data_IF_731655617961
#
_entry.id   IF_731655617961
#
_cell.length_a   1.000
_cell.length_b   1.000
_cell.length_c   1.000
_cell.angle_alpha   90.00
_cell.angle_beta   90.00
_cell.angle_gamma   90.00
#
_symmetry.space_group_name_H-M   'P 1'
#
loop_
_entity.id
_entity.type
_entity.pdbx_description
1 polymer ?
#
# COMPACT_ATOMS: atom_id res chain seq x y z
N UNK A 1 -12.14 3.95 15.30
CA UNK A 1 -10.78 5.19 15.25
C UNK A 1 -9.83 4.52 13.97
N UNK A 2 -9.69 5.75 13.10
CA UNK A 2 -8.82 5.94 11.97
C UNK A 2 -7.50 6.42 12.89
N UNK A 3 -6.51 5.61 13.49
CA UNK A 3 -5.04 5.77 13.42
C UNK A 3 -4.52 7.05 12.22
N UNK A 4 -4.33 7.89 12.63
CA UNK A 4 -3.50 8.69 12.30
C UNK A 4 -2.41 8.57 11.78
N UNK A 5 -1.87 9.22 10.43
CA UNK A 5 -0.44 8.49 9.52
C UNK A 5 0.44 9.15 10.39
N UNK A 6 0.62 10.16 11.00
CA UNK A 6 1.40 10.94 12.02
C UNK A 6 1.67 10.32 12.77
N UNK A 7 0.66 9.59 13.88
CA UNK A 7 0.83 9.29 14.97
C UNK A 7 1.27 7.39 15.04
N UNK A 8 1.12 6.90 13.17
CA UNK A 8 1.63 5.90 13.03
C UNK A 8 3.47 5.99 12.68
N UNK A 9 3.56 7.07 12.38
CA UNK A 9 5.07 7.93 12.03
C UNK A 9 6.03 7.63 13.18
N UNK A 10 5.06 9.03 13.98
CA UNK A 10 5.90 9.08 15.43
C UNK A 10 6.21 7.36 16.51
N UNK A 11 5.28 6.76 16.15
CA UNK A 11 5.16 5.17 16.46
C UNK A 11 6.51 4.69 16.10
N UNK A 12 6.52 4.36 14.88
CA UNK A 12 8.17 4.16 13.74
C UNK A 12 9.13 4.59 14.36
N UNK A 13 9.23 5.43 14.51
CA UNK A 13 10.21 6.71 14.79
C UNK A 13 10.40 6.60 16.33
N UNK A 14 9.71 6.15 17.12
CA UNK A 14 9.98 5.66 18.67
C UNK A 14 10.33 4.79 18.85
N UNK A 15 10.08 3.37 17.98
CA UNK A 15 10.33 2.40 18.69
C UNK A 15 11.95 1.79 17.82
N UNK A 16 11.93 2.46 16.93
CA UNK A 16 13.54 2.42 16.10
C UNK A 16 14.13 3.07 17.07
N UNK A 17 14.12 4.24 17.64
CA UNK A 17 15.38 4.91 17.96
C UNK A 17 15.61 3.82 19.62
N UNK A 18 14.30 2.88 20.29
CA UNK A 18 14.50 1.93 21.04
C UNK A 18 15.17 1.35 20.79
N UNK A 19 15.16 0.31 19.42
CA UNK A 19 15.69 -0.98 18.98
C UNK A 19 17.46 -0.33 18.34
N UNK A 20 17.60 0.50 18.08
CA UNK A 20 19.10 1.14 17.97
C UNK A 20 19.92 1.36 18.97
N UNK A 21 19.34 1.70 20.24
CA UNK A 21 20.17 2.13 21.21
C UNK A 21 19.71 0.73 22.11
N UNK A 22 19.36 -0.04 22.03
CA UNK A 22 19.11 -1.41 22.87
C UNK A 22 20.37 -2.27 22.32
N UNK A 23 20.66 -1.96 20.69
CA UNK A 23 21.64 -2.97 19.66
C UNK A 23 22.74 -2.26 19.99
N UNK A 24 22.80 -1.19 20.43
CA UNK A 24 23.97 -0.17 20.79
C UNK A 24 24.93 -0.65 21.71
N UNK A 25 24.12 -0.94 22.76
CA UNK A 25 24.55 -1.14 24.66
C UNK A 25 24.15 -2.72 24.76
N UNK A 26 24.06 -3.72 23.62
CA UNK A 26 23.99 -5.04 24.05
C UNK A 26 22.44 -5.27 24.85
N UNK A 27 21.41 -4.69 25.25
CA UNK A 27 20.38 -4.63 26.24
C UNK A 27 19.22 -4.82 25.23
N UNK A 28 18.80 -6.08 26.42
CA UNK A 28 17.68 -6.92 26.17
C UNK A 28 16.45 -6.56 26.39
N UNK A 29 16.28 -5.71 26.87
CA UNK A 29 14.84 -5.26 27.39
C UNK A 29 15.46 -3.98 28.09
N UNK A 30 14.13 -2.70 27.42
CA UNK A 30 14.09 -1.42 27.92
C UNK A 30 12.61 -1.05 28.74
N UNK A 31 12.74 -0.52 29.73
CA UNK A 31 11.48 -0.12 31.21
C UNK A 31 11.13 1.61 30.27
N UNK A 32 9.87 1.37 29.35
CA UNK A 32 9.38 2.60 29.07
C UNK A 32 8.62 3.05 30.53
N UNK A 33 8.87 4.28 30.74
CA UNK A 33 8.06 5.01 31.76
C UNK A 33 6.68 6.00 31.03
N UNK A 34 6.89 6.43 29.89
CA UNK A 34 5.93 7.61 29.51
C UNK A 34 4.64 7.06 28.54
N UNK A 35 4.69 6.15 28.02
CA UNK A 35 3.75 5.75 26.78
C UNK A 35 2.62 5.22 27.28
N UNK A 36 2.31 4.68 28.49
CA UNK A 36 1.09 4.33 29.10
C UNK A 36 1.41 4.61 30.42
N UNK A 37 0.40 4.51 31.31
CA UNK A 37 0.27 4.99 32.92
C UNK A 37 0.90 3.80 33.50
N UNK A 38 1.54 2.70 32.99
CA UNK A 38 2.00 1.21 33.71
C UNK A 38 3.53 1.13 32.84
N UNK A 39 4.54 0.82 33.78
CA UNK A 39 5.55 0.49 33.19
C UNK A 39 5.85 -0.95 32.66
N UNK A 40 6.15 -0.84 31.79
CA UNK A 40 5.86 -2.32 30.51
C UNK A 40 7.43 -1.94 30.33
N UNK A 41 8.27 -3.77 30.78
CA UNK A 41 9.23 -3.91 30.05
C UNK A 41 9.42 -4.60 28.46
N UNK A 42 9.85 -4.00 27.47
CA UNK A 42 9.99 -4.08 26.46
C UNK A 42 11.00 -5.09 25.90
N UNK A 43 10.82 -5.79 25.46
CA UNK A 43 12.13 -6.35 24.90
C UNK A 43 12.42 -6.08 23.25
N UNK A 44 13.70 -6.40 23.13
CA UNK A 44 13.83 -6.19 21.80
C UNK A 44 13.23 -6.61 20.46
N UNK A 45 12.87 -7.71 20.85
CA UNK A 45 12.38 -8.44 19.86
C UNK A 45 10.53 -7.83 19.81
N UNK A 46 10.44 -7.75 20.88
CA UNK A 46 8.56 -7.09 21.22
C UNK A 46 8.86 -5.70 20.19
N UNK A 47 9.90 -5.11 20.51
CA UNK A 47 10.09 -3.29 19.67
C UNK A 47 10.28 -3.71 18.42
N UNK A 48 11.27 -4.95 17.81
CA UNK A 48 11.14 -4.95 16.62
C UNK A 48 10.05 -5.30 16.00
N UNK A 49 9.23 -6.42 16.50
CA UNK A 49 7.68 -6.55 15.84
C UNK A 49 6.49 -5.63 15.83
N UNK A 50 6.99 -4.18 16.58
CA UNK A 50 6.04 -3.44 16.72
C UNK A 50 6.31 -2.58 15.33
N UNK A 51 7.78 -2.16 15.21
CA UNK A 51 8.27 -1.20 13.80
C UNK A 51 7.76 -2.08 12.89
N UNK A 52 7.81 -3.48 12.73
CA UNK A 52 7.54 -4.11 11.25
C UNK A 52 5.42 -3.83 11.51
N UNK A 53 5.26 -4.18 12.37
CA UNK A 53 3.40 -3.91 12.11
C UNK A 53 2.82 -2.86 11.97
N UNK A 54 3.70 -1.64 12.38
CA UNK A 54 3.70 0.08 12.18
C UNK A 54 3.56 0.03 11.14
N UNK A 55 4.70 -0.49 10.23
CA UNK A 55 5.17 -0.04 8.71
C UNK A 55 3.84 -0.90 7.97
N UNK A 56 3.39 -1.77 8.31
CA UNK A 56 2.03 -3.00 7.59
C UNK A 56 0.88 -1.82 7.61
N UNK A 57 1.06 -1.30 8.65
CA UNK A 57 -0.62 -0.71 8.67
C UNK A 57 -0.40 0.78 7.80
N UNK A 58 0.82 1.35 7.88
CA UNK A 58 1.05 2.53 7.64
C UNK A 58 1.38 1.92 5.46
N UNK A 59 1.76 0.89 5.29
CA UNK A 59 1.71 0.43 3.88
C UNK A 59 -0.11 0.10 3.26
N UNK A 60 -0.71 -0.28 4.04
CA UNK A 60 -2.00 -0.93 3.98
C UNK A 60 -2.80 0.54 3.77
N UNK A 61 -2.52 1.81 4.91
CA UNK A 61 -3.00 3.01 5.17
C UNK A 61 -2.70 4.05 3.58
N UNK A 62 -1.44 3.92 2.66
CA UNK A 62 -1.28 4.03 1.54
C UNK A 62 -2.36 3.45 0.41
N UNK A 63 -2.45 2.21 0.56
CA UNK A 63 -3.01 1.55 -0.31
C UNK A 63 -4.66 1.62 -0.44
N UNK A 64 -4.83 2.00 0.67
CA UNK A 64 -6.68 2.31 1.08
C UNK A 64 -6.67 4.16 0.60
N UNK A 65 -5.60 4.46 0.72
CA UNK A 65 -5.67 5.97 0.15
C UNK A 65 -5.82 6.00 -1.33
N UNK A 66 -4.63 5.77 -2.14
CA UNK A 66 -4.56 5.69 -3.56
C UNK A 66 -5.94 4.98 -4.36
N UNK A 67 -6.31 3.74 -2.99
CA UNK A 67 -7.58 3.07 -4.26
C UNK A 67 -8.57 4.12 -3.74
N UNK A 68 -9.00 4.86 -2.53
CA UNK A 68 -10.38 5.93 -2.76
C UNK A 68 -9.91 6.95 -3.57
N UNK A 69 -8.72 7.58 -3.73
CA UNK A 69 -8.26 8.62 -4.84
C UNK A 69 -9.03 7.81 -6.59
N UNK A 70 -8.70 6.59 -6.23
CA UNK A 70 -8.61 5.80 -7.71
C UNK A 70 -9.99 6.14 -7.98
N UNK A 71 -11.23 5.49 -6.78
CA UNK A 71 -12.41 5.07 -6.48
C UNK A 71 -13.52 6.32 -6.92
N UNK A 72 -13.11 7.04 -6.58
CA UNK A 72 -13.46 8.67 -6.99
C UNK A 72 -13.29 9.63 -7.94
N UNK A 73 -13.17 8.39 -9.29
CA UNK A 73 -13.18 9.01 -10.75
C UNK A 73 -14.35 8.33 -11.04
N UNK A 74 -15.36 9.67 -12.25
CA UNK A 74 -16.32 9.43 -12.93
C UNK A 74 -16.64 8.04 -13.15
N UNK A 75 -18.15 7.40 -13.59
CA UNK A 75 -18.43 6.77 -13.84
C UNK A 75 -18.08 5.49 -15.63
N UNK A 76 -18.05 6.99 -16.84
CA UNK A 76 -17.82 6.77 -17.76
C UNK A 76 -15.68 5.87 -17.27
N UNK A 77 -15.36 5.97 -16.65
CA UNK A 77 -14.18 5.51 -16.45
C UNK A 77 -13.91 4.17 -15.54
N UNK A 78 -14.88 3.77 -14.96
CA UNK A 78 -15.11 2.54 -14.45
C UNK A 78 -14.53 1.35 -15.36
N UNK A 79 -15.34 0.92 -16.66
CA UNK A 79 -14.45 -0.11 -17.61
C UNK A 79 -12.80 0.22 -17.72
N UNK A 80 -12.21 1.26 -17.79
CA UNK A 80 -10.72 1.36 -18.42
C UNK A 80 -9.83 1.06 -16.74
N UNK A 81 -10.65 1.71 -16.04
CA UNK A 81 -10.51 1.42 -14.09
C UNK A 81 -9.98 0.02 -14.08
N UNK A 82 -11.73 -1.17 -14.72
CA UNK A 82 -11.00 -2.07 -14.23
C UNK A 82 -10.58 -3.09 -15.07
N UNK A 83 -9.97 -2.83 -16.50
CA UNK A 83 -8.84 -2.88 -17.33
C UNK A 83 -7.47 -2.39 -16.52
N UNK A 84 -7.37 -1.47 -16.44
CA UNK A 84 -6.09 -0.72 -15.59
C UNK A 84 -5.96 -1.80 -14.05
N UNK A 85 -6.58 -1.73 -13.39
CA UNK A 85 -6.70 -2.84 -12.46
C UNK A 85 -6.26 -4.60 -12.59
N UNK A 86 -6.81 -5.03 -13.54
CA UNK A 86 -6.72 -6.31 -14.06
C UNK A 86 -5.28 -6.18 -14.46
N UNK A 87 -4.95 -5.42 -15.04
CA UNK A 87 -3.50 -5.51 -16.15
C UNK A 87 -2.42 -5.05 -14.38
N UNK A 88 -2.52 -4.07 -13.73
CA UNK A 88 -1.90 -3.51 -12.14
C UNK A 88 -1.79 -5.50 -11.86
N UNK A 89 -2.83 -5.58 -11.67
CA UNK A 89 -3.00 -7.40 -10.82
C UNK A 89 -2.05 -8.09 -11.64
N UNK A 90 -2.03 -8.51 -13.11
CA UNK A 90 -1.58 -9.16 -13.70
C UNK A 90 0.30 -8.93 -13.86
N UNK A 91 0.48 -7.64 -13.88
CA UNK A 91 1.95 -7.02 -14.19
C UNK A 91 2.98 -7.67 -12.39
N UNK A 92 2.25 -7.77 -11.53
CA UNK A 92 2.66 -7.88 -9.81
C UNK A 92 2.39 -9.22 -9.93
N UNK A 93 2.21 -10.03 -11.05
CA UNK A 93 1.72 -11.78 -10.65
C UNK A 93 2.97 -12.49 -11.64
N UNK A 94 3.17 -11.63 -12.83
CA UNK A 94 3.70 -12.57 -13.92
C UNK A 94 4.50 -11.64 -14.73
N UNK A 95 5.82 -12.04 -15.23
CA UNK A 95 6.65 -11.31 -15.88
C UNK A 95 6.53 -11.01 -17.50
N UNK A 96 5.11 -11.31 -18.14
CA UNK A 96 4.68 -11.74 -19.16
C UNK A 96 4.74 -10.18 -19.56
N UNK A 97 5.39 -9.99 -21.32
CA UNK A 97 4.72 -8.79 -21.85
C UNK A 97 3.30 -8.81 -22.05
N UNK A 98 2.94 -7.68 -22.13
CA UNK A 98 1.80 -7.01 -22.41
C UNK A 98 1.53 -6.19 -23.55
N UNK A 99 0.67 -6.23 -24.40
CA UNK A 99 0.79 -5.27 -25.48
C UNK A 99 -0.93 -4.84 -25.85
N UNK A 100 -0.84 -3.68 -25.88
CA UNK A 100 -2.54 -2.75 -26.02
C UNK A 100 -2.55 -1.77 -26.90
N UNK A 101 -3.95 -2.30 -28.29
CA UNK A 101 -3.55 -1.23 -29.15
C UNK A 101 -4.99 -0.71 -29.25
N UNK A 102 -4.93 0.49 -29.80
CA UNK A 102 -6.01 1.31 -29.85
C UNK A 102 -6.99 1.52 -31.03
N UNK A 103 -7.60 0.90 -31.23
CA UNK A 103 -8.24 0.87 -32.45
C UNK A 103 -9.82 2.10 -32.38
N UNK A 104 -10.55 2.24 -33.39
CA UNK A 104 -11.98 3.07 -33.61
C UNK A 104 -12.70 2.41 -34.57
N UNK A 105 -13.58 1.53 -34.27
CA UNK A 105 -14.79 0.87 -34.92
C UNK A 105 -15.75 1.78 -35.66
N UNK A 106 -16.06 1.87 -36.60
CA UNK A 106 -17.12 2.27 -37.27
C UNK A 106 -18.06 1.80 -37.00
N UNK A 107 -19.71 1.83 -36.37
CA UNK A 107 -20.96 0.80 -36.73
C UNK A 107 -21.35 1.55 -37.79
N UNK A 108 -22.02 0.80 -38.59
CA UNK A 108 -22.99 0.84 -39.61
C UNK A 108 -23.95 1.78 -39.43
N UNK A 109 -24.35 2.67 -38.36
CA UNK A 109 -25.58 3.49 -37.85
C UNK A 109 -24.45 4.87 -37.66
N UNK A 110 -23.76 4.61 -37.94
CA UNK A 110 -23.07 6.19 -38.04
C UNK A 110 -21.85 6.50 -36.80
N UNK A 111 -21.92 5.56 -35.63
CA UNK A 111 -21.87 5.68 -34.47
C UNK A 111 -20.14 5.52 -34.06
N UNK A 112 -18.77 6.04 -33.92
CA UNK A 112 -17.53 5.84 -33.87
C UNK A 112 -17.45 5.47 -32.57
N UNK A 113 -17.03 3.89 -32.55
CA UNK A 113 -16.35 3.79 -31.10
C UNK A 113 -15.14 3.40 -30.85
N UNK A 114 -14.24 3.63 -29.73
CA UNK A 114 -13.03 3.58 -29.35
C UNK A 114 -13.09 1.90 -28.88
N UNK A 115 -11.94 1.09 -29.20
CA UNK A 115 -11.90 -0.28 -28.90
C UNK A 115 -10.64 -0.10 -28.61
N UNK A 116 -10.07 -0.81 -27.34
CA UNK A 116 -9.00 -0.99 -26.80
C UNK A 116 -8.85 -2.37 -26.72
N UNK A 117 -7.73 -3.23 -27.45
CA UNK A 117 -7.26 -4.88 -27.71
C UNK A 117 -6.25 -4.73 -26.60
N UNK A 118 -6.18 -5.53 -25.88
CA UNK A 118 -5.02 -5.84 -24.96
C UNK A 118 -4.97 -7.66 -25.08
N UNK A 119 -3.44 -7.81 -25.67
CA UNK A 119 -2.80 -8.95 -25.55
C UNK A 119 -2.16 -9.33 -25.21
N UNK A 120 -1.91 -10.33 -24.35
CA UNK A 120 -0.92 -10.81 -23.51
C UNK A 120 -0.13 -11.78 -24.14
N UNK A 121 1.20 -11.50 -24.39
CA UNK A 121 2.29 -12.65 -24.90
C UNK A 121 2.60 -13.13 -24.06
N UNK A 122 2.81 -14.72 -24.72
CA UNK A 122 3.78 -15.65 -23.69
C UNK A 122 5.08 -15.40 -23.91
#
# INVERSE_FOLDING_TARGET
>A
MKENKEHLHERIKHFQSLVDYMSEHEKKYYLEKDWFDNPTLISIEDAKKEVELAKKKMETCKVEQELNRFLHVPLKLKILRECLLYLFFKMNSDTQDITVEKSTVHSSDGTSKIVYTVTVCD
#
